data_IF_514203892573
#
_entry.id   IF_514203892573
#
_cell.length_a   1.000
_cell.length_b   1.000
_cell.length_c   1.000
_cell.angle_alpha   90.00
_cell.angle_beta   90.00
_cell.angle_gamma   90.00
#
_symmetry.space_group_name_H-M   'P 1'
#
loop_
_entity.id
_entity.type
_entity.pdbx_description
1 polymer ?
#
# COMPACT_ATOMS: atom_id res chain seq x y z
N UNK A 1 3.68 4.97 -38.17
CA UNK A 1 4.35 4.98 -36.86
C UNK A 1 4.19 5.99 -36.05
N UNK A 2 3.74 5.34 -34.80
CA UNK A 2 3.28 6.11 -33.80
C UNK A 2 4.05 6.35 -33.00
N UNK A 3 4.56 7.57 -32.73
CA UNK A 3 5.64 8.16 -31.45
C UNK A 3 4.49 8.48 -30.54
N UNK A 4 4.71 7.86 -29.49
CA UNK A 4 3.56 8.30 -28.52
C UNK A 4 4.72 8.38 -27.53
N UNK A 5 5.15 9.26 -27.61
CA UNK A 5 5.66 10.11 -25.83
C UNK A 5 4.53 10.65 -25.03
N UNK A 6 4.64 9.45 -24.54
CA UNK A 6 4.20 9.57 -22.99
C UNK A 6 5.08 9.47 -21.80
N UNK A 7 4.64 10.33 -21.25
CA UNK A 7 5.36 10.63 -19.84
C UNK A 7 6.65 9.71 -19.21
N UNK A 8 7.85 9.90 -19.38
CA UNK A 8 9.12 9.10 -19.31
C UNK A 8 8.78 7.84 -20.10
N UNK A 9 8.12 7.15 -20.89
CA UNK A 9 7.86 6.25 -21.50
C UNK A 9 7.04 5.03 -21.24
N UNK A 10 6.57 5.29 -20.40
CA UNK A 10 5.13 4.55 -20.27
C UNK A 10 3.81 5.04 -20.73
N UNK A 11 3.04 4.35 -21.37
CA UNK A 11 1.30 4.63 -22.28
C UNK A 11 0.67 4.86 -20.25
N UNK A 12 -0.87 5.65 -20.62
CA UNK A 12 -1.50 5.90 -19.90
C UNK A 12 -2.38 4.56 -18.96
N UNK A 13 -1.96 3.37 -20.15
CA UNK A 13 -3.04 2.30 -19.25
C UNK A 13 -1.90 1.71 -18.10
N UNK A 14 -0.71 1.97 -19.04
CA UNK A 14 0.66 0.92 -17.94
C UNK A 14 0.04 2.09 -16.85
N UNK A 15 0.70 3.10 -16.60
CA UNK A 15 0.63 4.09 -15.39
C UNK A 15 -0.71 3.84 -14.32
N UNK A 16 -2.05 3.43 -15.17
CA UNK A 16 -2.97 2.99 -14.30
C UNK A 16 -2.54 1.51 -13.64
N UNK A 17 -2.31 1.12 -14.53
CA UNK A 17 -2.28 -0.66 -13.58
C UNK A 17 -0.98 -0.48 -12.39
N UNK A 18 0.06 0.50 -13.09
CA UNK A 18 0.88 0.25 -11.50
C UNK A 18 0.15 1.55 -10.39
N UNK A 19 -0.30 2.31 -11.12
CA UNK A 19 -1.24 2.55 -9.41
C UNK A 19 -2.27 1.96 -8.92
N UNK A 20 -2.89 1.16 -9.82
CA UNK A 20 -3.59 0.09 -8.95
C UNK A 20 -2.51 -0.85 -8.32
N UNK A 21 -1.67 -0.90 -9.22
CA UNK A 21 -0.59 -2.31 -7.91
C UNK A 21 -0.27 -1.38 -7.11
N UNK A 22 0.03 -0.14 -7.03
CA UNK A 22 0.47 0.64 -5.55
C UNK A 22 -0.46 0.66 -4.73
N UNK A 23 -1.43 1.03 -5.14
CA UNK A 23 -3.10 1.19 -4.00
C UNK A 23 -2.79 -0.41 -3.27
N UNK A 24 -2.95 -1.52 -4.09
CA UNK A 24 -2.91 -2.77 -3.83
C UNK A 24 -1.56 -2.96 -3.10
N UNK A 25 -0.75 -2.59 -2.77
CA UNK A 25 0.24 -3.04 -2.16
C UNK A 25 0.17 -2.07 -0.55
N UNK A 26 -0.43 -0.63 -1.07
CA UNK A 26 -0.72 0.09 0.83
C UNK A 26 -1.43 -0.81 1.38
N UNK A 27 -2.78 -0.96 0.61
CA UNK A 27 -3.80 -2.14 1.91
C UNK A 27 -3.08 -3.43 2.15
N UNK A 28 -2.34 -4.23 1.33
CA UNK A 28 -1.53 -5.38 1.86
C UNK A 28 -0.31 -5.35 2.66
N UNK A 29 0.01 -4.35 2.35
CA UNK A 29 1.47 -3.84 3.88
C UNK A 29 0.42 -3.60 4.90
N UNK A 30 -0.56 -2.73 5.02
CA UNK A 30 -1.36 -2.31 5.96
C UNK A 30 -1.73 -3.42 6.94
N UNK A 31 -2.57 -4.48 5.88
CA UNK A 31 -3.50 -5.28 6.56
C UNK A 31 -2.06 -6.54 7.25
N UNK A 32 -0.80 -6.62 6.53
CA UNK A 32 0.11 -7.14 6.96
C UNK A 32 0.51 -7.05 8.13
N UNK A 33 0.86 -5.61 8.69
CA UNK A 33 1.39 -5.07 9.82
C UNK A 33 -0.10 -5.51 11.07
N UNK A 34 -1.15 -5.12 10.26
CA UNK A 34 -2.27 -5.47 12.05
C UNK A 34 -1.95 -6.97 12.37
N UNK A 35 -2.17 -7.80 11.25
CA UNK A 35 -2.16 -9.43 11.53
C UNK A 35 -0.51 -9.77 12.71
N UNK A 36 0.49 -8.79 11.97
CA UNK A 36 1.99 -8.52 12.73
C UNK A 36 1.21 -8.67 14.05
N UNK A 37 0.46 -7.59 14.41
CA UNK A 37 0.51 -7.20 15.91
C UNK A 37 -0.35 -8.86 16.47
N UNK A 38 -1.01 -9.19 16.13
CA UNK A 38 -1.56 -10.56 16.69
C UNK A 38 -0.26 -11.50 16.67
N UNK A 39 0.31 -11.60 15.55
CA UNK A 39 1.38 -12.67 15.57
C UNK A 39 2.54 -12.65 16.36
N UNK A 40 2.98 -11.39 16.67
CA UNK A 40 4.02 -10.35 17.68
C UNK A 40 3.79 -10.74 19.04
N UNK A 41 2.30 -10.98 19.32
CA UNK A 41 1.08 -10.13 20.69
C UNK A 41 1.69 -9.08 20.87
N UNK A 42 1.81 -7.88 20.01
CA UNK A 42 1.56 -6.37 20.40
C UNK A 42 0.59 -6.04 21.01
N UNK A 43 0.93 -5.41 21.94
CA UNK A 43 -0.98 -4.77 22.49
C UNK A 43 -0.80 -3.31 22.01
N UNK A 44 -2.15 -3.42 20.91
CA UNK A 44 -2.58 -1.75 20.84
C UNK A 44 -3.54 -1.20 21.15
N UNK A 45 -4.22 -1.39 22.57
CA UNK A 45 -5.07 -0.85 22.91
C UNK A 45 -4.71 0.59 23.74
N UNK A 46 -3.55 0.88 23.71
CA UNK A 46 -3.41 2.21 23.77
C UNK A 46 -3.02 3.49 22.80
N UNK A 47 -3.49 2.88 21.92
CA UNK A 47 -2.89 3.61 20.53
C UNK A 47 -4.33 4.16 20.01
N UNK A 48 -6.00 3.17 20.69
CA UNK A 48 -6.77 3.38 20.42
C UNK A 48 -7.20 3.37 18.61
N UNK A 49 -6.88 2.67 17.97
CA UNK A 49 -6.53 2.40 16.69
C UNK A 49 -7.73 1.28 16.00
N UNK A 50 -8.40 0.75 17.10
CA UNK A 50 -9.20 -0.55 16.60
C UNK A 50 -10.47 -0.41 16.13
N UNK A 51 -10.73 0.83 15.32
CA UNK A 51 -12.08 1.55 14.91
C UNK A 51 -11.25 1.37 13.40
N UNK A 52 -9.77 1.56 12.99
CA UNK A 52 -8.98 2.03 11.79
C UNK A 52 -8.71 0.41 11.20
N UNK A 53 -8.64 -0.31 12.01
CA UNK A 53 -7.84 -1.47 12.02
C UNK A 53 -9.29 -2.29 11.16
N UNK A 54 -10.33 -2.25 11.88
CA UNK A 54 -11.90 -2.89 11.77
C UNK A 54 -11.97 -2.50 10.21
N UNK A 55 -11.97 -1.23 9.85
CA UNK A 55 -11.96 -0.63 8.66
C UNK A 55 -11.37 -1.15 7.29
N UNK A 56 -9.48 -1.07 7.60
CA UNK A 56 -8.71 -1.88 6.68
C UNK A 56 -9.26 -3.20 6.45
N UNK A 57 -9.56 -4.04 7.16
CA UNK A 57 -10.31 -5.24 7.59
C UNK A 57 -11.38 -5.53 6.21
N UNK A 58 -12.45 -4.70 6.73
CA UNK A 58 -13.58 -4.46 5.63
C UNK A 58 -13.35 -4.38 4.20
N UNK A 59 -12.37 -3.09 4.13
CA UNK A 59 -11.80 -2.63 2.98
C UNK A 59 -11.49 -4.16 2.22
N UNK A 60 -10.59 -4.69 2.38
CA UNK A 60 -10.05 -6.11 2.27
C UNK A 60 -10.99 -6.78 1.74
N UNK A 61 -12.19 -7.62 2.79
CA UNK A 61 -13.27 -8.08 2.60
C UNK A 61 -14.11 -7.90 1.12
N UNK A 62 -14.47 -6.43 1.61
CA UNK A 62 -14.95 -5.76 0.20
C UNK A 62 -14.77 -5.80 -1.10
N UNK A 63 -13.19 -5.44 -1.57
CA UNK A 63 -12.60 -5.38 -2.49
C UNK A 63 -11.79 -6.25 -3.34
N UNK A 64 -11.60 -7.56 -2.59
CA UNK A 64 -11.05 -8.75 -3.13
C UNK A 64 -9.81 -8.89 -4.04
N UNK A 65 -9.25 -7.48 -4.30
CA UNK A 65 -8.89 -6.98 -5.34
C UNK A 65 -8.87 -6.71 -6.68
N UNK A 66 -10.15 -5.87 -6.70
CA UNK A 66 -10.71 -5.24 -7.60
C UNK A 66 -10.96 -3.43 -7.49
N UNK A 67 -10.27 -2.90 -6.48
CA UNK A 67 -10.47 -1.91 -6.03
C UNK A 67 -8.90 -0.93 -7.04
N UNK A 68 -9.45 -0.03 -8.13
CA UNK A 68 -8.86 0.96 -8.91
C UNK A 68 -8.28 2.17 -8.02
N UNK A 69 -8.91 2.57 -6.79
CA UNK A 69 -8.59 3.14 -5.83
C UNK A 69 -8.73 3.10 -4.11
N UNK A 70 -8.04 3.95 -3.78
CA UNK A 70 -8.13 4.60 -2.28
C UNK A 70 -8.80 5.18 -2.19
N UNK A 71 -10.08 5.10 -1.30
CA UNK A 71 -10.85 6.77 -1.29
C UNK A 71 -10.20 7.37 -0.20
N UNK A 72 -10.60 8.26 0.36
CA UNK A 72 -10.08 9.92 0.92
C UNK A 72 -10.27 9.01 2.64
N UNK A 73 -11.67 8.47 3.14
CA UNK A 73 -11.42 7.56 4.31
C UNK A 73 -10.86 6.59 4.65
N UNK A 74 -10.46 5.52 3.49
CA UNK A 74 -9.57 4.70 4.12
C UNK A 74 -7.90 5.02 3.51
N UNK A 75 -7.95 5.77 2.85
CA UNK A 75 -6.40 6.40 2.95
C UNK A 75 -5.97 7.57 4.24
N UNK A 76 -7.10 8.44 4.95
CA UNK A 76 -6.79 8.40 6.07
C UNK A 76 -6.43 7.61 7.17
N UNK A 77 -7.33 6.10 6.99
CA UNK A 77 -7.07 5.38 8.06
C UNK A 77 -5.89 4.85 8.02
N UNK A 78 -5.76 4.83 6.73
CA UNK A 78 -4.29 3.85 6.97
C UNK A 78 -2.62 5.11 7.39
N UNK A 79 -3.09 6.39 7.05
CA UNK A 79 -2.30 7.14 7.91
C UNK A 79 -2.07 7.42 9.05
N UNK A 80 -3.36 6.83 9.77
CA UNK A 80 -3.70 6.67 11.39
C UNK A 80 -3.11 5.71 11.96
N UNK A 81 -3.14 4.47 11.28
CA UNK A 81 -2.47 3.39 11.86
C UNK A 81 -0.57 3.76 11.47
N UNK A 82 -0.37 3.76 10.17
CA UNK A 82 0.99 3.77 10.10
C UNK A 82 1.95 4.67 11.31
N UNK A 83 0.56 5.67 11.93
CA UNK A 83 1.27 6.96 12.88
C UNK A 83 1.29 6.54 14.33
N UNK A 84 0.83 5.09 14.27
CA UNK A 84 0.58 4.37 15.50
C UNK A 84 1.65 3.82 16.30
N UNK A 85 1.93 3.57 17.16
CA UNK A 85 3.35 3.26 17.99
C UNK A 85 3.51 1.45 18.03
N UNK A 86 2.03 0.84 17.90
CA UNK A 86 1.98 -0.15 17.71
C UNK A 86 2.70 -0.78 16.52
N UNK A 87 1.96 -0.48 15.06
CA UNK A 87 1.93 -0.69 14.59
C UNK A 87 3.60 -0.14 13.81
N UNK A 88 4.05 1.09 14.50
CA UNK A 88 6.00 1.21 14.48
C UNK A 88 6.47 0.05 14.72
N UNK A 89 6.05 -0.53 16.20
CA UNK A 89 6.73 -1.29 17.16
C UNK A 89 6.70 -2.63 15.97
N UNK A 90 5.55 -3.03 15.28
CA UNK A 90 5.32 -4.32 14.63
C UNK A 90 6.62 -4.22 13.22
N UNK A 91 6.38 -3.14 12.60
CA UNK A 91 7.18 -2.71 11.22
C UNK A 91 8.98 -2.56 11.78
N UNK A 92 9.41 -2.46 13.24
CA UNK A 92 10.57 -2.64 13.88
C UNK A 92 10.94 -4.34 13.56
N UNK A 93 10.06 -5.02 13.97
CA UNK A 93 10.27 -6.23 13.56
C UNK A 93 9.36 -6.93 12.80
N UNK A 94 9.22 -6.07 11.66
CA UNK A 94 8.69 -6.50 10.10
C UNK A 94 9.29 -8.37 9.32
N UNK A 95 11.15 -8.18 10.12
CA UNK A 95 11.51 -9.45 9.98
C UNK A 95 10.85 -11.01 10.32
N UNK A 96 10.24 -10.70 11.33
CA UNK A 96 9.31 -11.86 12.02
C UNK A 96 7.35 -12.27 11.24
N UNK A 97 7.44 -11.28 10.46
CA UNK A 97 6.57 -11.36 9.81
C UNK A 97 6.33 -11.44 7.87
N UNK A 98 5.61 -12.03 7.43
CA UNK A 98 4.89 -11.64 6.19
C UNK A 98 5.33 -9.99 5.40
N UNK A 99 5.74 -9.22 5.50
CA UNK A 99 5.70 -7.95 5.38
C UNK A 99 6.31 -7.43 3.68
N UNK A 100 5.50 -7.08 3.08
CA UNK A 100 5.80 -6.17 1.75
C UNK A 100 7.25 -5.63 1.59
N UNK A 101 8.51 -5.80 0.82
CA UNK A 101 10.05 -4.74 1.25
C UNK A 101 9.27 -3.43 0.44
N UNK A 102 8.16 -3.06 -0.18
CA UNK A 102 8.19 -2.23 -0.91
C UNK A 102 7.40 -0.94 0.64
N UNK A 103 6.97 -2.09 1.49
CA UNK A 103 5.72 -1.26 2.29
C UNK A 103 6.15 -0.27 3.23
N UNK A 104 7.49 -0.13 4.11
CA UNK A 104 8.06 1.41 4.01
C UNK A 104 7.39 2.28 3.00
N UNK A 105 8.41 2.37 1.98
CA UNK A 105 8.40 3.64 0.97
C UNK A 105 7.08 3.82 0.48
N UNK A 106 6.02 3.14 0.43
CA UNK A 106 4.96 3.53 -0.04
C UNK A 106 3.75 4.36 1.30
N UNK A 107 4.43 3.86 2.47
CA UNK A 107 3.38 4.04 3.85
C UNK A 107 4.03 4.85 4.50
N UNK A 108 5.61 5.38 3.97
CA UNK A 108 5.85 6.98 4.23
C UNK A 108 5.49 8.27 3.67
N UNK A 109 4.67 7.80 2.45
CA UNK A 109 4.24 9.34 1.83
C UNK A 109 2.88 8.53 1.41
N UNK A 110 2.29 7.76 2.03
CA UNK A 110 0.81 7.81 1.87
C UNK A 110 -0.70 8.52 1.05
N UNK A 111 -0.21 9.94 1.92
CA UNK A 111 -0.79 10.88 1.07
C UNK A 111 -0.72 10.74 -0.34
N UNK A 112 0.62 11.26 -0.65
CA UNK A 112 0.81 11.03 -2.05
C UNK A 112 0.67 9.86 -3.18
N UNK A 113 0.60 9.02 -2.58
CA UNK A 113 -0.02 7.52 -3.36
C UNK A 113 -1.34 7.29 -3.33
N UNK A 114 -2.55 7.93 -2.14
CA UNK A 114 -3.19 7.57 -2.34
C UNK A 114 -3.88 8.70 -2.62
N UNK A 115 -3.60 10.01 -3.33
CA UNK A 115 -4.19 10.94 -4.00
C UNK A 115 -4.98 10.73 -5.88
N UNK A 116 -5.65 11.40 -5.39
CA UNK A 116 -7.13 11.12 -6.96
C UNK A 116 -5.89 11.70 -8.05
N UNK A 117 -5.10 12.30 -7.94
CA UNK A 117 -4.29 12.95 -8.84
C UNK A 117 -3.35 11.90 -8.96
N UNK A 118 -2.42 11.19 -8.45
CA UNK A 118 -1.35 10.47 -8.13
C UNK A 118 -0.76 9.21 -9.90
N UNK A 119 0.03 9.74 -10.05
CA UNK A 119 0.83 9.54 -11.17
C UNK A 119 1.96 8.28 -10.73
N UNK A 120 1.85 7.48 -11.14
CA UNK A 120 3.49 6.53 -10.90
C UNK A 120 4.42 7.25 -11.48
N UNK A 121 5.66 7.19 -10.10
CA UNK A 121 6.99 8.09 -10.49
C UNK A 121 7.62 6.64 -11.07
N UNK A 122 8.67 6.42 -11.65
CA UNK A 122 9.57 5.68 -12.06
C UNK A 122 10.21 5.03 -11.10
N UNK A 123 10.39 5.72 -10.01
CA UNK A 123 10.39 5.00 -8.81
C UNK A 123 9.83 3.86 -8.17
N UNK A 124 8.31 4.40 -8.05
CA UNK A 124 6.92 3.22 -7.52
C UNK A 124 7.07 2.49 -8.96
N UNK A 125 6.87 2.52 -10.19
CA UNK A 125 6.89 1.34 -11.06
C UNK A 125 8.13 0.45 -10.61
N UNK A 126 9.44 0.84 -10.55
CA UNK A 126 10.45 0.17 -9.93
C UNK A 126 10.04 -0.87 -8.39
N UNK A 127 9.81 -0.45 -7.68
CA UNK A 127 9.08 -0.97 -6.64
C UNK A 127 8.22 -2.15 -6.47
N UNK A 128 7.35 -2.03 -7.64
CA UNK A 128 6.05 -2.92 -7.93
C UNK A 128 6.88 -4.02 -8.94
N UNK A 129 7.66 -3.66 -9.78
CA UNK A 129 8.19 -4.40 -10.78
C UNK A 129 9.01 -5.39 -10.25
N UNK A 130 9.83 -5.26 -8.89
CA UNK A 130 10.46 -6.01 -8.23
C UNK A 130 10.22 -7.41 -7.43
N UNK A 131 8.44 -7.49 -7.65
CA UNK A 131 7.70 -8.26 -6.72
C UNK A 131 7.00 -9.06 -8.09
N UNK A 132 7.28 -8.95 -9.32
CA UNK A 132 6.39 -9.72 -10.68
C UNK A 132 6.89 -9.35 -11.39
N UNK A 133 7.55 -11.05 -11.89
CA UNK A 133 7.96 -11.44 -13.21
C UNK A 133 7.56 -10.50 -14.21
N UNK A 134 8.37 -10.13 -14.92
CA UNK A 134 8.02 -10.09 -16.72
C UNK A 134 6.86 -10.83 -17.30
N UNK A 135 5.92 -10.17 -17.87
CA UNK A 135 5.49 -10.89 -19.48
C UNK A 135 6.83 -10.45 -20.26
N UNK A 136 7.20 -11.55 -20.51
CA UNK A 136 8.45 -11.91 -21.63
C UNK A 136 8.23 -11.16 -22.85
N UNK A 137 9.09 -9.84 -23.11
CA UNK A 137 8.53 -8.83 -24.75
C UNK A 137 8.78 -10.43 -25.88
#
# INVERSE_FOLDING_TARGET
MVKILHLNGFSDTELKHYSFLVHTNVITAMQQLIVGLEILAIDSSRDNIAEEMETIRRFVESTKYTTSSIDTETARTVSVLWSSSSIQTCYERRAEIDLLESAKYFLDDVDRVTNQSYVPTPQDINKEYTIGTLPDL
#
